data_IF_356080338402
#
_entry.id   IF_356080338402
#
_cell.length_a   1.000
_cell.length_b   1.000
_cell.length_c   1.000
_cell.angle_alpha   90.00
_cell.angle_beta   90.00
_cell.angle_gamma   90.00
#
_symmetry.space_group_name_H-M   'P 1'
#
loop_
_entity.id
_entity.type
_entity.pdbx_description
1 polymer ?
#
# COMPACT_ATOMS: atom_id res chain seq x y z
N UNK A 1 2.95 9.31 4.38
CA UNK A 1 3.22 9.37 3.18
C UNK A 1 3.50 11.09 2.47
N UNK A 2 1.99 11.41 2.14
CA UNK A 2 1.87 12.62 1.75
C UNK A 2 2.85 13.67 2.60
N UNK A 3 1.98 13.87 4.50
CA UNK A 3 2.84 14.19 4.91
C UNK A 3 4.27 14.43 5.40
N UNK A 4 4.76 13.36 4.79
CA UNK A 4 6.41 13.33 4.72
C UNK A 4 6.79 14.05 3.24
N UNK A 5 6.06 15.24 2.52
CA UNK A 5 6.70 15.25 1.21
C UNK A 5 6.45 14.43 -0.31
N UNK A 6 6.25 13.19 0.12
CA UNK A 6 5.80 12.34 -0.94
C UNK A 6 4.85 12.76 -1.82
N UNK A 7 4.87 11.91 -2.89
CA UNK A 7 3.58 12.44 -4.13
C UNK A 7 2.79 10.58 -3.91
N UNK A 8 1.11 10.91 -3.65
CA UNK A 8 0.69 9.60 -3.37
C UNK A 8 -0.22 9.54 -4.09
N UNK A 9 -0.27 8.20 -4.63
CA UNK A 9 -1.74 7.55 -5.05
C UNK A 9 -2.03 6.52 -4.07
N UNK A 10 -3.44 6.84 -3.28
CA UNK A 10 -4.07 5.92 -2.85
C UNK A 10 -4.80 5.15 -3.63
N UNK A 11 -5.21 3.96 -3.24
CA UNK A 11 -6.32 3.60 -3.92
C UNK A 11 -6.83 2.20 -3.15
N UNK A 12 -8.22 1.66 -3.61
CA UNK A 12 -9.19 1.02 -3.63
C UNK A 12 -10.07 0.60 -4.60
N UNK A 13 -11.12 -0.29 -4.15
CA UNK A 13 -12.05 -0.58 -4.83
C UNK A 13 -13.29 0.36 -5.12
N UNK A 14 -14.05 0.54 -5.99
CA UNK A 14 -14.86 1.77 -6.42
C UNK A 14 -15.95 1.79 -5.38
N UNK A 15 -16.54 0.83 -4.49
CA UNK A 15 -17.23 1.13 -3.92
C UNK A 15 -17.04 1.75 -2.21
N UNK A 16 -15.70 1.47 -2.00
CA UNK A 16 -15.14 2.07 -1.02
C UNK A 16 -14.22 3.85 -1.36
N UNK A 17 -14.01 3.80 -2.65
CA UNK A 17 -13.21 5.25 -3.27
C UNK A 17 -14.38 6.63 -2.82
N UNK A 18 -15.82 6.68 -2.56
CA UNK A 18 -16.34 7.78 -2.01
C UNK A 18 -15.55 7.84 -0.80
N UNK A 19 -15.50 7.42 0.17
CA UNK A 19 -15.30 7.47 1.40
C UNK A 19 -13.52 7.56 2.14
N UNK A 20 -12.75 7.10 0.57
CA UNK A 20 -11.56 7.50 0.62
C UNK A 20 -11.14 8.83 0.59
N UNK A 21 -12.16 9.42 -1.23
CA UNK A 21 -11.51 10.77 -1.32
C UNK A 21 -12.15 11.73 0.20
N UNK A 22 -13.62 11.55 0.49
CA UNK A 22 -13.45 12.12 1.70
C UNK A 22 -12.59 12.29 3.07
N UNK A 23 -11.69 11.20 3.48
CA UNK A 23 -10.63 10.99 4.42
C UNK A 23 -9.56 11.59 3.67
N UNK A 24 -9.20 12.13 2.42
CA UNK A 24 -7.89 12.52 1.82
C UNK A 24 -8.45 14.34 1.57
N UNK A 25 -9.84 14.69 1.20
CA UNK A 25 -10.35 15.98 1.47
C UNK A 25 -9.82 16.71 2.68
N UNK A 26 -10.68 15.70 4.22
CA UNK A 26 -10.82 16.46 5.53
C UNK A 26 -9.30 16.30 6.01
N UNK A 27 -8.66 15.26 5.67
CA UNK A 27 -6.57 15.55 6.46
C UNK A 27 -6.00 16.97 5.58
N UNK A 28 -6.32 16.44 4.08
CA UNK A 28 -5.54 17.43 3.55
C UNK A 28 -6.20 19.19 3.91
N UNK A 29 -7.59 19.07 3.71
CA UNK A 29 -7.87 20.54 4.33
C UNK A 29 -7.72 21.00 5.72
N UNK A 30 -7.25 20.14 6.25
CA UNK A 30 -7.08 20.23 8.16
C UNK A 30 -5.35 20.73 8.31
N UNK A 31 -4.80 20.26 7.25
CA UNK A 31 -3.25 20.21 7.47
C UNK A 31 -3.05 21.60 6.97
N UNK A 32 -3.35 22.02 6.04
CA UNK A 32 -3.49 23.36 5.11
C UNK A 32 -4.15 24.38 5.82
N UNK A 33 -5.50 24.10 6.83
CA UNK A 33 -5.49 25.52 7.90
C UNK A 33 -4.02 25.19 8.94
N UNK A 34 -4.06 24.29 9.29
CA UNK A 34 -2.81 24.07 10.51
C UNK A 34 -1.25 24.50 10.45
N UNK A 35 -0.85 24.31 9.08
CA UNK A 35 0.35 25.06 8.69
C UNK A 35 0.61 25.55 7.14
N UNK A 36 -0.06 26.87 7.09
CA UNK A 36 0.00 28.10 5.95
C UNK A 36 1.18 28.17 5.75
N UNK A 37 1.95 27.88 4.66
CA UNK A 37 3.47 28.03 4.30
C UNK A 37 3.95 26.75 4.42
N UNK A 38 3.76 25.38 4.92
CA UNK A 38 4.55 24.25 4.34
C UNK A 38 4.69 24.20 2.97
N UNK A 39 5.70 24.37 2.40
CA UNK A 39 6.38 23.72 0.93
C UNK A 39 6.75 22.34 1.34
N UNK A 40 7.00 21.56 2.42
CA UNK A 40 6.97 20.39 2.54
C UNK A 40 5.78 19.21 2.34
N UNK A 41 4.65 19.73 2.12
CA UNK A 41 3.50 18.74 1.71
C UNK A 41 3.29 18.34 0.84
N UNK A 42 3.72 16.87 0.57
CA UNK A 42 3.74 16.31 -0.64
C UNK A 42 2.20 16.14 -1.73
N UNK A 43 1.74 15.45 -2.43
CA UNK A 43 0.37 15.32 -2.68
C UNK A 43 -0.61 14.30 -2.58
N UNK A 44 -1.94 14.21 -2.47
CA UNK A 44 -2.51 12.87 -2.83
C UNK A 44 -3.61 13.25 -3.13
N UNK A 45 -3.57 11.74 -3.84
CA UNK A 45 -5.29 11.57 -4.96
C UNK A 45 -5.82 9.97 -4.52
N UNK A 46 -7.10 9.79 -4.69
CA UNK A 46 -7.33 8.70 -4.62
C UNK A 46 -8.14 8.57 -5.86
N UNK A 47 -8.23 7.27 -6.07
CA UNK A 47 -8.24 6.48 -7.30
C UNK A 47 -8.51 4.87 -7.17
N UNK A 48 -9.80 4.43 -7.94
CA UNK A 48 -9.54 3.03 -8.00
C UNK A 48 -8.68 2.37 -9.07
N UNK A 49 -8.41 0.78 -7.50
CA UNK A 49 -7.44 0.21 -8.69
C UNK A 49 -7.63 -1.10 -7.62
N UNK A 50 -8.64 -1.77 -8.95
CA UNK A 50 -8.76 -2.96 -9.05
C UNK A 50 -8.08 -4.28 -9.02
N UNK A 51 -7.48 -4.86 -8.51
CA UNK A 51 -6.06 -5.91 -8.64
C UNK A 51 -6.49 -6.97 -9.93
N UNK A 52 -5.28 -7.15 -10.31
CA UNK A 52 -5.34 -7.41 -12.05
C UNK A 52 -6.10 -7.17 -13.28
N UNK A 53 -6.59 -5.31 -12.83
CA UNK A 53 -7.20 -4.93 -13.77
C UNK A 53 -6.21 -4.08 -14.67
N UNK A 54 -5.68 -3.99 -15.73
CA UNK A 54 -4.90 -3.80 -16.37
C UNK A 54 -4.96 -1.81 -16.64
N UNK A 55 -6.51 -1.85 -16.82
CA UNK A 55 -6.71 -0.40 -17.56
C UNK A 55 -6.51 0.63 -15.90
N UNK A 56 -6.45 -0.11 -14.76
CA UNK A 56 -6.20 1.04 -13.62
C UNK A 56 -5.03 0.85 -13.33
N UNK A 57 -4.11 -0.37 -13.56
CA UNK A 57 -2.65 -0.36 -13.46
C UNK A 57 -2.04 1.11 -14.09
N UNK A 58 -2.68 0.98 -15.88
CA UNK A 58 -2.28 1.94 -16.51
C UNK A 58 -2.45 3.23 -15.98
N UNK A 59 -3.49 3.47 -15.59
CA UNK A 59 -4.46 4.77 -14.76
C UNK A 59 -3.18 5.66 -14.28
N UNK A 60 -2.63 4.96 -13.09
CA UNK A 60 -2.29 5.36 -12.27
C UNK A 60 -0.33 5.31 -12.42
N UNK A 61 -0.03 4.97 -13.71
CA UNK A 61 1.71 5.55 -14.24
C UNK A 61 2.72 4.83 -13.58
N UNK A 62 2.80 3.93 -13.22
CA UNK A 62 3.93 2.90 -12.65
C UNK A 62 5.03 3.39 -13.36
N UNK A 63 6.33 2.67 -12.70
CA UNK A 63 6.94 2.23 -11.78
C UNK A 63 6.70 3.30 -10.30
N UNK A 64 6.70 2.89 -9.74
CA UNK A 64 6.24 3.65 -8.12
C UNK A 64 7.65 3.32 -7.45
N UNK A 65 8.27 4.29 -6.13
CA UNK A 65 9.22 4.00 -6.07
C UNK A 65 8.78 3.57 -4.76
N UNK A 66 7.84 3.36 -4.13
CA UNK A 66 7.30 2.47 -2.71
C UNK A 66 5.71 2.40 -3.28
N UNK A 67 5.54 0.55 -2.31
CA UNK A 67 4.25 0.36 -3.03
C UNK A 67 3.80 -0.25 -1.41
N UNK A 68 2.51 0.43 -0.42
CA UNK A 68 2.52 0.18 0.93
C UNK A 68 1.08 -0.34 0.59
N UNK A 69 1.09 -1.57 1.36
CA UNK A 69 -0.19 -2.47 1.60
C UNK A 69 -0.59 -2.65 3.18
N UNK A 70 -1.46 -2.61 3.79
CA UNK A 70 -1.95 -2.81 4.82
C UNK A 70 -3.48 -4.02 5.02
N UNK A 71 -3.42 -4.64 5.99
CA UNK A 71 -4.07 -5.97 5.56
C UNK A 71 -4.61 -6.36 4.37
N UNK A 72 -4.16 -6.07 3.05
CA UNK A 72 -4.36 -6.64 1.61
C UNK A 72 -4.15 -8.10 1.90
N UNK A 73 -3.80 -9.20 2.44
CA UNK A 73 -3.71 -10.50 2.67
C UNK A 73 -4.69 -11.16 3.35
N UNK A 74 -6.03 -11.59 2.58
CA UNK A 74 -7.30 -11.83 3.39
C UNK A 74 -8.12 -13.05 3.00
N UNK A 75 -8.31 -13.23 1.63
CA UNK A 75 -8.30 -14.18 0.91
C UNK A 75 -7.49 -15.26 -0.17
N UNK A 76 -7.45 -16.04 -0.25
CA UNK A 76 -6.38 -17.37 -1.29
C UNK A 76 -6.50 -16.73 -2.19
N UNK A 77 -8.09 -16.34 -3.14
CA UNK A 77 -8.16 -16.32 -4.64
C UNK A 77 -7.32 -15.05 -4.74
N UNK A 78 -7.18 -13.63 -4.07
CA UNK A 78 -6.84 -12.52 -4.05
C UNK A 78 -5.12 -12.18 -4.20
N UNK A 79 -4.75 -13.48 -4.18
CA UNK A 79 -3.53 -13.67 -4.32
C UNK A 79 -2.74 -14.03 -5.15
N UNK A 80 -3.30 -13.85 -5.98
CA UNK A 80 -2.63 -14.03 -7.43
C UNK A 80 -3.03 -12.43 -8.49
N UNK A 81 -4.25 -12.14 -8.40
CA UNK A 81 -4.68 -10.37 -8.83
C UNK A 81 -3.45 -9.65 -8.20
N UNK A 82 -3.45 -9.74 -6.46
CA UNK A 82 -2.60 -9.03 -5.90
C UNK A 82 -1.03 -9.12 -6.22
N UNK A 83 -0.47 -9.72 -6.40
CA UNK A 83 0.98 -10.20 -6.89
C UNK A 83 1.37 -9.34 -7.95
N UNK A 84 0.44 -9.84 -9.16
CA UNK A 84 0.47 -9.42 -10.83
C UNK A 84 0.14 -7.98 -10.47
N UNK A 85 -0.88 -7.30 -10.09
CA UNK A 85 -0.77 -5.76 -9.89
C UNK A 85 0.57 -5.18 -9.05
N UNK A 86 1.01 -5.93 -8.03
CA UNK A 86 2.29 -5.18 -7.60
C UNK A 86 3.73 -5.36 -8.23
N UNK A 87 3.77 -6.46 -9.01
CA UNK A 87 4.71 -6.14 -10.15
C UNK A 87 4.56 -5.63 -11.32
N UNK A 88 3.06 -5.50 -11.66
CA UNK A 88 3.07 -4.26 -12.68
C UNK A 88 3.14 -2.92 -12.51
N UNK A 89 3.13 -2.69 -11.09
CA UNK A 89 3.13 -1.30 -10.70
C UNK A 89 4.88 -0.83 -10.29
N UNK A 90 5.64 -2.18 -10.27
CA UNK A 90 6.90 -2.07 -9.83
C UNK A 90 7.69 -2.12 -11.00
N UNK A 91 9.44 -1.04 -10.25
CA UNK A 91 10.44 -1.00 -11.18
C UNK A 91 11.22 -1.73 -10.07
N UNK A 92 12.45 -1.92 -11.23
CA UNK A 92 14.15 -2.37 -10.49
C UNK A 92 14.59 -1.98 -9.73
N UNK A 93 13.55 -0.46 -8.35
CA UNK A 93 14.00 0.52 -7.65
C UNK A 93 12.75 0.25 -6.41
N UNK A 94 11.99 -0.49 -6.99
CA UNK A 94 10.67 0.12 -5.97
C UNK A 94 10.84 -0.74 -4.63
N UNK A 95 10.59 -0.52 -3.58
CA UNK A 95 10.44 -1.00 -2.41
C UNK A 95 9.25 -0.92 -1.63
N UNK A 96 8.72 -2.52 -1.66
CA UNK A 96 7.31 -3.00 -1.07
C UNK A 96 7.20 -2.99 0.36
N UNK A 97 6.56 -2.83 0.93
CA UNK A 97 5.80 -2.56 2.30
C UNK A 97 4.97 -3.35 2.40
N UNK A 98 4.91 -4.58 3.07
CA UNK A 98 3.43 -5.14 3.72
C UNK A 98 3.41 -5.11 4.96
N UNK A 99 2.40 -4.49 5.81
CA UNK A 99 1.83 -4.86 7.27
C UNK A 99 0.77 -5.82 6.91
N UNK A 100 0.21 -7.06 7.50
CA UNK A 100 -0.57 -7.48 7.80
C UNK A 100 -0.60 -8.56 9.12
N UNK A 101 -2.09 -9.01 9.34
CA UNK A 101 -2.83 -9.95 10.37
C UNK A 101 -2.23 -11.85 9.83
N UNK A 102 -1.53 -12.71 10.21
CA UNK A 102 -1.61 -13.55 9.75
C UNK A 102 -2.47 -14.20 10.45
N UNK A 103 -3.71 -13.99 9.42
CA UNK A 103 -4.92 -14.51 9.98
C UNK A 103 -5.55 -16.74 9.56
N UNK A 104 -3.98 -16.73 8.57
CA UNK A 104 -4.72 -18.11 8.04
C UNK A 104 -2.99 -18.66 7.57
N UNK A 105 -2.23 -19.61 8.10
CA UNK A 105 -1.09 -20.26 8.06
C UNK A 105 -0.57 -21.15 6.58
N UNK A 106 -1.43 -21.12 5.99
CA UNK A 106 -1.50 -21.72 4.36
C UNK A 106 -1.97 -20.70 3.30
N UNK A 107 -2.78 -19.96 3.76
CA UNK A 107 -2.53 -18.50 2.96
C UNK A 107 -1.52 -17.69 2.99
N UNK A 108 -1.04 -17.51 4.09
CA UNK A 108 0.31 -16.73 4.47
C UNK A 108 1.39 -17.43 3.68
N UNK A 109 1.81 -19.12 3.85
CA UNK A 109 2.74 -19.57 3.33
C UNK A 109 2.76 -19.67 1.66
N UNK A 110 1.37 -19.68 1.28
CA UNK A 110 1.27 -19.35 -0.33
C UNK A 110 1.68 -18.36 -0.55
N UNK A 111 1.62 -17.17 0.00
CA UNK A 111 1.71 -15.95 -0.43
C UNK A 111 3.07 -15.57 -0.36
N UNK A 112 3.77 -16.53 0.72
CA UNK A 112 5.49 -16.15 0.29
C UNK A 112 6.40 -16.70 -0.58
N UNK A 113 5.60 -17.77 -0.50
CA UNK A 113 6.11 -19.00 -1.72
C UNK A 113 5.86 -18.47 -3.11
N UNK A 114 4.82 -17.70 -3.69
CA UNK A 114 4.76 -16.98 -4.75
C UNK A 114 5.68 -15.99 -4.92
N UNK A 115 5.91 -15.41 -3.77
CA UNK A 115 6.31 -13.31 -3.29
C UNK A 115 7.74 -13.63 -3.55
N UNK A 116 8.88 -14.74 -3.23
CA UNK A 116 9.97 -15.32 -3.36
C UNK A 116 10.37 -15.51 -4.61
N UNK A 117 9.58 -16.03 -5.37
CA UNK A 117 9.90 -16.34 -6.53
C UNK A 117 9.83 -14.88 -7.46
N UNK A 118 9.35 -14.10 -6.98
CA UNK A 118 9.39 -12.60 -8.10
C UNK A 118 9.88 -11.52 -7.55
N UNK A 119 10.05 -11.80 -6.13
CA UNK A 119 10.80 -10.58 -5.39
C UNK A 119 12.10 -10.95 -4.25
N UNK A 120 12.36 -9.96 -3.62
CA UNK A 120 13.86 -10.38 -2.68
C UNK A 120 12.73 -9.98 -1.20
N UNK A 121 12.22 -10.78 -0.54
CA UNK A 121 11.13 -10.75 0.43
C UNK A 121 11.70 -11.44 1.74
N UNK A 122 11.80 -10.31 2.99
CA UNK A 122 12.57 -10.10 3.86
C UNK A 122 11.40 -9.84 4.76
N UNK A 123 11.18 -10.40 5.98
CA UNK A 123 10.76 -10.37 7.44
C UNK A 123 11.42 -9.01 7.88
N UNK A 124 10.42 -7.79 8.41
CA UNK A 124 10.74 -7.01 9.04
C UNK A 124 10.92 -7.21 10.45
N UNK A 125 11.83 -7.13 11.05
CA UNK A 125 12.00 -7.80 13.18
C UNK A 125 11.26 -6.87 14.02
N UNK A 126 10.22 -7.44 14.69
CA UNK A 126 9.56 -6.78 15.84
C UNK A 126 10.18 -5.39 16.08
N UNK A 127 11.37 -5.42 16.46
CA UNK A 127 11.96 -4.28 17.13
C UNK A 127 12.40 -3.48 16.37
N UNK A 128 12.19 -3.60 14.64
CA UNK A 128 11.73 -2.33 14.09
C UNK A 128 10.78 -1.63 14.10
N UNK A 129 9.54 -2.40 15.02
CA UNK A 129 8.64 -1.61 14.77
C UNK A 129 8.07 -0.67 15.90
N UNK A 130 7.19 0.50 15.94
CA UNK A 130 6.96 0.65 16.71
C UNK A 130 6.60 0.54 18.21
N UNK A 131 7.35 0.72 19.18
CA UNK A 131 6.84 0.35 20.48
C UNK A 131 6.26 0.51 20.99
N UNK A 132 4.80 1.59 20.87
CA UNK A 132 3.70 1.69 21.22
C UNK A 132 2.80 1.73 20.66
N UNK A 133 2.84 0.49 19.36
CA UNK A 133 1.74 0.09 18.57
C UNK A 133 1.94 -1.28 17.47
N UNK A 134 3.08 -2.16 18.96
CA UNK A 134 3.48 -3.36 19.15
C UNK A 134 2.25 -4.48 19.36
N UNK A 135 1.09 -4.60 18.33
CA UNK A 135 -0.12 -5.87 18.48
C UNK A 135 0.55 -6.82 16.83
N UNK A 136 0.16 -7.70 16.92
CA UNK A 136 0.67 -8.79 16.06
C UNK A 136 0.71 -8.73 14.47
N UNK A 137 0.89 -7.62 13.64
CA UNK A 137 0.77 -7.60 12.76
C UNK A 137 2.31 -8.28 12.02
N UNK A 138 2.36 -9.38 11.02
CA UNK A 138 3.89 -9.46 10.60
C UNK A 138 4.26 -7.95 8.96
N UNK A 139 5.15 -7.41 9.41
CA UNK A 139 5.59 -6.29 8.48
C UNK A 139 6.63 -7.48 7.46
N UNK A 140 6.40 -6.90 6.46
CA UNK A 140 7.44 -7.64 5.24
C UNK A 140 7.63 -7.10 4.24
#
# INVERSE_FOLDING_TARGET
MALLGCNVITTDQIEVLPLLKRNVEWNTSRISQMNPGSDLLGSIQAVELDWGNEDHIKAVAPPFDYIIGTDVVYAEHLLEPLLQTIFALSGPKTTILLGYEIRSTSVHEQMLQMWKSNFNVKLVPKAKESTMWGNPLGLY
#
